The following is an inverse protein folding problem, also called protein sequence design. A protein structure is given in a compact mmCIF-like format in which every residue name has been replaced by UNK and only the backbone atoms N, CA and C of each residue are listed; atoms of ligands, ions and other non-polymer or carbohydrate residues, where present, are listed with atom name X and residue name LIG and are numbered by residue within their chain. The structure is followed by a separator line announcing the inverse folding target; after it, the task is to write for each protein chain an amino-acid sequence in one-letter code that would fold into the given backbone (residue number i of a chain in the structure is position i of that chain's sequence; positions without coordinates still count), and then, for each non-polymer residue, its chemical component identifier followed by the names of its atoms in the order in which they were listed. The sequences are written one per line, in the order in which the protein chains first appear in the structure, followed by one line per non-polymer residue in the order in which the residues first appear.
data_IF_764937892552
#
_entry.id   IF_764937892552
#
_cell.length_a   1.000
_cell.length_b   1.000
_cell.length_c   1.000
_cell.angle_alpha   90.00
_cell.angle_beta   90.00
_cell.angle_gamma   90.00
#
_symmetry.space_group_name_H-M   'P 1'
#
loop_
_entity.id
_entity.type
_entity.pdbx_description
1 polymer ?
#
# COMPACT_ATOMS: atom_id res chain seq x y z
N UNK A 1 7.39 26.29 -11.54
CA UNK A 1 6.18 25.83 -11.50
C UNK A 1 5.72 25.14 -10.52
N UNK A 2 4.27 25.25 -10.44
CA UNK A 2 3.95 24.94 -9.12
C UNK A 2 2.88 23.97 -9.29
N UNK A 3 3.17 22.49 -9.44
CA UNK A 3 2.02 21.40 -9.34
C UNK A 3 1.33 21.04 -8.54
N UNK A 4 0.20 21.27 -8.37
CA UNK A 4 -0.92 19.77 -7.39
C UNK A 4 -0.27 18.70 -7.35
N UNK A 5 0.27 18.20 -6.84
CA UNK A 5 0.43 16.20 -6.91
C UNK A 5 -0.60 16.02 -7.58
N UNK A 6 -1.41 16.02 -6.41
CA UNK A 6 -2.87 15.11 -7.24
C UNK A 6 -3.01 15.50 -8.66
N UNK A 7 -3.27 16.34 -9.71
CA UNK A 7 -2.96 17.00 -10.84
C UNK A 7 -1.96 15.76 -11.67
N UNK A 8 -1.00 15.68 -11.36
CA UNK A 8 0.21 14.79 -11.33
C UNK A 8 -0.03 13.70 -11.84
N UNK A 9 -0.59 13.05 -10.28
CA UNK A 9 -1.06 11.69 -10.33
C UNK A 9 -1.99 11.16 -10.96
N UNK A 10 -3.02 12.02 -11.46
CA UNK A 10 -4.07 11.38 -12.46
C UNK A 10 -3.53 11.32 -13.64
N UNK A 11 -2.32 12.60 -14.39
CA UNK A 11 -2.34 12.91 -15.67
C UNK A 11 -1.42 11.38 -15.39
N UNK A 12 -0.64 11.17 -14.83
CA UNK A 12 0.45 9.55 -15.01
C UNK A 12 0.00 8.67 -15.02
N UNK A 13 -0.98 8.30 -14.05
CA UNK A 13 -1.90 6.86 -13.78
C UNK A 13 -2.65 6.87 -14.53
N UNK A 14 -3.90 7.90 -15.13
CA UNK A 14 -4.57 8.04 -16.04
C UNK A 14 -4.59 7.77 -17.36
N UNK A 15 -3.55 8.99 -17.76
CA UNK A 15 -3.55 8.89 -19.13
C UNK A 15 -2.00 8.12 -19.82
N UNK A 16 -1.25 8.58 -18.95
CA UNK A 16 0.19 8.27 -19.11
C UNK A 16 0.36 6.79 -19.17
N UNK A 17 0.17 6.07 -17.81
CA UNK A 17 0.25 4.71 -17.60
C UNK A 17 -1.30 4.02 -17.84
N UNK A 18 -2.38 4.77 -17.87
CA UNK A 18 -3.72 3.67 -18.05
C UNK A 18 -3.62 2.73 -17.20
N UNK A 19 -3.55 2.83 -16.33
CA UNK A 19 -3.65 2.10 -15.26
C UNK A 19 -5.25 1.94 -13.88
N UNK A 20 -5.37 1.40 -13.29
CA UNK A 20 -6.46 1.39 -12.20
C UNK A 20 -5.48 1.87 -10.96
N UNK A 21 -6.30 2.96 -10.21
CA UNK A 21 -5.75 3.76 -8.97
C UNK A 21 -6.62 4.33 -8.37
N UNK A 22 -6.44 4.36 -7.16
CA UNK A 22 -7.01 5.08 -6.31
C UNK A 22 -5.97 6.51 -5.31
N UNK A 23 -6.68 7.39 -5.59
CA UNK A 23 -5.76 8.60 -4.55
C UNK A 23 -6.69 9.07 -3.13
N UNK A 24 -6.03 8.52 -1.94
CA UNK A 24 -6.65 9.33 -0.75
C UNK A 24 -6.77 10.55 -0.70
N UNK A 25 -7.89 11.22 0.04
CA UNK A 25 -7.93 12.61 0.14
C UNK A 25 -7.00 13.33 0.80
N UNK A 26 -6.44 12.54 1.67
CA UNK A 26 -5.19 13.55 2.55
C UNK A 26 -4.40 13.24 1.76
N UNK A 27 -3.80 12.62 0.67
CA UNK A 27 -2.82 13.00 -0.26
C UNK A 27 -3.37 14.49 -0.56
N UNK A 28 -2.30 15.71 -0.32
CA UNK A 28 -2.23 17.26 -0.44
C UNK A 28 -1.08 17.54 -0.62
N UNK A 29 -0.51 18.40 -1.53
CA UNK A 29 1.13 19.05 -1.02
C UNK A 29 1.25 19.29 -2.76
N UNK A 30 2.32 19.94 -3.24
CA UNK A 30 2.61 20.72 -4.28
C UNK A 30 4.04 20.35 -4.35
N UNK A 31 3.90 19.53 -5.51
CA UNK A 31 5.04 18.65 -6.16
C UNK A 31 5.89 19.68 -7.33
N UNK A 32 7.23 20.03 -7.00
CA UNK A 32 8.14 20.85 -8.09
C UNK A 32 8.88 19.84 -8.56
N UNK A 33 8.49 18.90 -9.80
CA UNK A 33 9.49 18.41 -10.57
C UNK A 33 9.90 18.69 -11.80
N UNK A 34 11.16 18.74 -12.89
CA UNK A 34 11.12 18.77 -14.14
C UNK A 34 12.10 17.60 -14.54
N UNK A 35 11.63 17.37 -15.56
CA UNK A 35 12.33 15.81 -16.11
C UNK A 35 12.70 16.43 -17.50
N UNK A 36 14.23 16.69 -17.81
CA UNK A 36 14.69 16.90 -18.19
C UNK A 36 14.81 16.13 -19.51
N UNK A 37 14.39 14.88 -19.56
CA UNK A 37 14.57 13.89 -20.58
C UNK A 37 13.13 12.72 -20.65
N UNK A 38 12.92 12.36 -21.71
CA UNK A 38 11.36 11.70 -22.03
C UNK A 38 12.26 10.59 -21.64
N UNK A 39 11.08 10.15 -20.28
CA UNK A 39 11.17 8.99 -19.73
C UNK A 39 10.04 7.33 -20.53
N UNK A 40 10.47 6.69 -20.76
CA UNK A 40 10.11 5.30 -21.30
C UNK A 40 8.87 5.10 -20.00
N UNK A 41 7.61 4.29 -20.67
CA UNK A 41 6.57 4.15 -19.89
C UNK A 41 7.06 3.41 -18.80
N UNK A 42 7.54 2.56 -19.32
CA UNK A 42 7.95 1.19 -18.07
C UNK A 42 8.94 1.78 -16.91
N UNK A 43 9.48 3.31 -17.09
CA UNK A 43 9.93 3.54 -15.95
C UNK A 43 9.77 5.14 -15.66
N UNK A 44 8.26 5.18 -16.00
CA UNK A 44 7.91 7.00 -15.68
C UNK A 44 7.00 6.31 -13.65
N UNK A 45 6.41 5.07 -13.65
CA UNK A 45 6.39 4.74 -12.47
C UNK A 45 7.25 4.19 -11.24
N UNK A 46 8.57 3.88 -11.94
CA UNK A 46 9.65 3.98 -10.62
C UNK A 46 10.22 5.34 -10.40
N UNK A 47 9.96 6.12 -11.49
CA UNK A 47 10.35 7.43 -10.91
C UNK A 47 9.31 8.52 -10.06
N UNK A 48 8.10 7.91 -10.59
CA UNK A 48 7.44 8.63 -10.28
C UNK A 48 6.83 8.39 -8.76
N UNK A 49 7.11 6.86 -7.82
CA UNK A 49 7.48 6.31 -7.06
C UNK A 49 8.33 7.00 -6.11
N UNK A 50 9.75 7.06 -6.62
CA UNK A 50 10.52 8.05 -6.18
C UNK A 50 10.43 9.49 -6.06
N UNK A 51 9.54 10.49 -6.68
CA UNK A 51 9.21 11.58 -6.35
C UNK A 51 8.55 11.71 -5.47
N UNK A 52 7.09 10.70 -5.25
CA UNK A 52 5.94 10.74 -4.36
C UNK A 52 6.80 10.61 -3.10
N UNK A 53 7.59 9.66 -2.70
CA UNK A 53 8.56 9.25 -1.96
C UNK A 53 9.09 10.54 -0.88
N UNK A 54 9.82 10.99 -1.78
CA UNK A 54 10.18 12.08 -1.09
C UNK A 54 9.22 13.25 -0.73
N UNK A 55 8.01 13.67 -1.35
CA UNK A 55 7.16 14.35 -0.62
C UNK A 55 6.27 13.64 0.47
N UNK A 56 6.68 12.75 1.27
CA UNK A 56 6.16 11.84 1.85
C UNK A 56 4.94 11.26 1.71
N UNK A 57 4.68 10.53 0.28
CA UNK A 57 3.16 9.74 -0.54
C UNK A 57 4.10 8.81 -0.95
N UNK A 58 3.54 7.54 -0.69
CA UNK A 58 4.10 6.41 -1.39
C UNK A 58 2.58 5.79 -2.19
N UNK A 59 3.05 4.71 -2.76
CA UNK A 59 2.16 4.52 -4.00
C UNK A 59 2.47 2.44 -3.24
N UNK A 60 0.57 1.79 -3.55
CA UNK A 60 0.62 0.84 -2.85
C UNK A 60 -0.19 0.17 -4.06
N UNK A 61 0.72 -1.04 -5.17
CA UNK A 61 -0.17 -2.05 -5.94
C UNK A 61 -0.69 -3.28 -5.23
N UNK A 62 -2.04 -3.17 -4.96
CA UNK A 62 -2.80 -5.09 -4.67
C UNK A 62 -3.15 -5.25 -6.01
N UNK A 63 -2.86 -5.96 -6.71
CA UNK A 63 -3.83 -6.79 -7.71
C UNK A 63 -3.73 -6.25 -9.14
N UNK A 64 -3.03 -5.11 -9.61
CA UNK A 64 -3.28 -4.53 -10.57
C UNK A 64 -4.01 -3.11 -9.93
N UNK A 65 -4.30 -2.73 -9.06
CA UNK A 65 -4.96 -1.63 -8.54
C UNK A 65 -3.92 -0.74 -7.67
N UNK A 66 -3.72 0.36 -8.06
CA UNK A 66 -2.56 1.41 -7.34
C UNK A 66 -3.16 2.24 -6.59
N UNK A 67 -3.03 2.19 -5.07
CA UNK A 67 -3.34 3.05 -3.83
C UNK A 67 -2.23 3.91 -4.13
N UNK A 68 -2.64 5.16 -3.89
CA UNK A 68 -1.80 6.30 -3.78
C UNK A 68 -2.18 7.04 -2.04
N UNK A 69 -1.38 6.86 -1.01
CA UNK A 69 -1.91 7.51 0.17
C UNK A 69 -0.72 7.99 0.88
N UNK A 70 -1.11 8.63 1.91
CA UNK A 70 0.56 9.48 2.31
C UNK A 70 1.55 8.08 3.23
N UNK A 71 2.32 8.30 3.08
CA UNK A 71 3.62 7.19 3.71
C UNK A 71 3.37 7.37 5.08
N UNK A 72 2.99 7.77 6.33
CA UNK A 72 1.79 7.76 7.07
C UNK A 72 1.39 6.77 7.48
N UNK A 73 0.57 6.56 6.27
CA UNK A 73 -0.35 5.64 6.74
C UNK A 73 0.48 4.16 6.12
N UNK A 74 1.39 4.19 4.87
CA UNK A 74 1.89 2.95 4.37
C UNK A 74 2.01 1.89 6.09
N UNK A 75 2.70 2.77 7.05
CA UNK A 75 3.31 1.75 8.43
C UNK A 75 2.41 1.48 8.97
N UNK A 76 0.98 1.67 8.91
CA UNK A 76 -0.44 1.18 9.74
C UNK A 76 -0.60 -0.11 9.22
N UNK A 77 -0.63 -0.71 7.81
CA UNK A 77 -0.89 -1.85 7.43
C UNK A 77 0.26 -2.96 7.31
N UNK A 78 0.19 -4.08 8.07
CA UNK A 78 0.17 -5.33 7.73
C UNK A 78 -1.11 -5.82 7.72
N UNK A 79 -1.87 -5.68 6.80
CA UNK A 79 -3.01 -6.49 6.37
C UNK A 79 -4.05 -6.06 5.31
N UNK A 80 -4.33 -6.78 4.34
CA UNK A 80 -5.55 -6.03 3.22
C UNK A 80 -6.56 -5.08 3.88
N UNK A 81 -6.61 -4.04 3.16
CA UNK A 81 -7.54 -3.28 3.72
C UNK A 81 -8.76 -3.37 2.89
N UNK A 82 -9.81 -3.88 3.35
CA UNK A 82 -10.70 -3.40 2.54
C UNK A 82 -11.19 -2.49 2.93
N UNK A 83 -11.65 -1.04 1.58
CA UNK A 83 -12.34 0.01 1.74
C UNK A 83 -13.01 -0.06 0.06
N UNK A 84 -14.14 -0.20 -0.30
CA UNK A 84 -15.43 -0.39 0.21
C UNK A 84 -16.28 -0.15 -0.87
N UNK A 85 -17.05 -1.37 -1.26
CA UNK A 85 -18.41 -1.44 -1.87
C UNK A 85 -17.54 -1.80 -3.50
N UNK A 86 -17.81 -3.28 -3.99
CA UNK A 86 -18.52 -4.37 -3.77
C UNK A 86 -18.49 -5.31 -3.15
N UNK A 87 -19.10 -5.72 -2.44
CA UNK A 87 -18.95 -6.67 -1.18
C UNK A 87 -19.43 -7.95 -1.67
N UNK A 88 -18.48 -8.49 -2.66
CA UNK A 88 -18.48 -10.31 -2.72
C UNK A 88 -17.31 -10.74 -2.09
N UNK A 89 -17.59 -11.42 -1.52
CA UNK A 89 -17.20 -11.93 -0.43
C UNK A 89 -16.35 -13.22 -1.09
N UNK A 90 -14.42 -12.55 -0.86
CA UNK A 90 -14.30 -14.15 -1.21
C UNK A 90 -13.60 -14.63 0.92
N UNK A 91 -14.30 -15.82 1.21
CA UNK A 91 -13.94 -16.27 2.08
C UNK A 91 -12.35 -16.88 2.67
N UNK A 92 -11.80 -15.70 3.36
CA UNK A 92 -10.96 -16.24 3.77
C UNK A 92 -10.73 -17.09 5.17
N UNK A 93 -10.85 -18.31 4.44
CA UNK A 93 -11.43 -19.98 5.50
C UNK A 93 -10.40 -19.37 6.75
N UNK A 94 -10.85 -19.68 8.35
CA UNK A 94 -9.80 -19.74 9.09
C UNK A 94 -9.28 -20.70 9.21
N UNK A 95 -8.11 -20.24 9.23
CA UNK A 95 -6.88 -21.38 10.01
C UNK A 95 -6.94 -20.94 11.37
N UNK A 96 -7.78 -21.59 12.52
CA UNK A 96 -6.93 -21.04 13.66
C UNK A 96 -6.31 -21.92 14.38
N UNK A 97 -4.64 -21.78 14.39
CA UNK A 97 -4.13 -22.04 15.21
C UNK A 97 -4.11 -22.16 16.47
N UNK A 98 -4.13 -23.48 16.86
CA UNK A 98 -4.26 -24.27 17.88
C UNK A 98 -4.16 -23.72 19.32
N UNK A 99 -4.78 -23.95 20.20
CA UNK A 99 -3.53 -23.27 21.80
C UNK A 99 -2.66 -24.60 21.74
N UNK A 100 -1.13 -24.33 21.70
CA UNK A 100 -0.70 -25.33 22.32
C UNK A 100 -0.94 -25.49 23.68
N UNK A 101 -1.60 -26.97 24.22
CA UNK A 101 -1.96 -28.01 25.00
C UNK A 101 -0.40 -27.59 26.07
N UNK A 102 -0.11 -26.84 26.66
CA UNK A 102 1.09 -27.29 27.77
C UNK A 102 1.02 -28.52 28.36
N UNK A 103 1.38 -29.60 27.91
CA UNK A 103 1.37 -30.68 28.66
C UNK A 103 2.57 -30.35 29.93
N UNK A 104 1.87 -29.74 31.55
CA UNK A 104 2.46 -29.99 32.81
C UNK A 104 2.97 -31.44 32.82
N UNK A 105 4.07 -31.69 33.21
CA UNK A 105 5.09 -33.04 33.13
C UNK A 105 4.87 -32.40 35.04
N UNK A 106 3.86 -33.56 35.78
CA UNK A 106 3.56 -33.47 36.99
C UNK A 106 5.10 -33.59 37.49
N UNK A 107 5.44 -33.31 38.68
CA UNK A 107 6.87 -33.48 39.57
C UNK A 107 6.89 -35.12 39.74
N UNK A 108 7.52 -35.69 39.63
CA UNK A 108 7.79 -37.21 40.52
C UNK A 108 7.56 -36.92 41.78
N UNK A 109 6.59 -37.81 42.82
CA UNK A 109 6.28 -37.30 44.05
C UNK A 109 7.62 -37.70 44.44
N UNK A 110 8.20 -37.45 45.76
CA UNK A 110 9.32 -38.16 47.15
C UNK A 110 7.96 -38.79 47.81
N UNK A 111 8.05 -40.10 49.25
CA UNK A 111 9.16 -40.68 49.30
C UNK A 111 9.21 -42.37 49.65
N UNK A 112 10.35 -43.11 49.73
CA UNK A 112 10.19 -43.38 51.47
C UNK A 112 11.47 -43.05 51.46
#
# INVERSE_FOLDING_TARGET
DDADVFSVIQVIFGDVLKVNYIVDPSVKGRVNFRCAAPVAKEDVLALMEVILRLNGIGVVEEGGLYRIVPIADISREPAPVRFGRDAQEVEISGGVTQPQRVRRIPPPAPPQ
#
